data_IF_097549174288
#
_entry.id   IF_097549174288
#
_cell.length_a   1.000
_cell.length_b   1.000
_cell.length_c   1.000
_cell.angle_alpha   90.00
_cell.angle_beta   90.00
_cell.angle_gamma   90.00
#
_symmetry.space_group_name_H-M   'P 1'
#
loop_
_entity.id
_entity.type
_entity.pdbx_description
1 polymer ?
#
# COMPACT_ATOMS: atom_id res chain seq x y z
N UNK A 1 -10.22 19.57 33.56
CA UNK A 1 -9.55 19.12 32.62
C UNK A 1 -9.38 20.41 32.41
N UNK A 2 -7.93 20.73 32.23
CA UNK A 2 -7.77 22.58 32.27
C UNK A 2 -6.65 21.85 31.15
N UNK A 3 -6.34 22.58 29.78
CA UNK A 3 -5.81 22.58 28.73
C UNK A 3 -5.60 24.37 28.62
N UNK A 4 -4.16 24.30 29.24
CA UNK A 4 -3.47 25.52 28.88
C UNK A 4 -2.39 25.47 29.86
N UNK A 5 -1.18 24.66 29.29
CA UNK A 5 -0.21 25.18 30.15
C UNK A 5 0.68 25.07 29.02
N UNK A 6 0.72 26.45 28.24
CA UNK A 6 1.82 26.61 26.85
C UNK A 6 1.30 28.12 26.56
N UNK A 7 2.69 28.57 26.11
CA UNK A 7 3.24 30.30 26.54
C UNK A 7 2.03 30.85 25.26
N UNK A 8 1.77 31.75 25.95
CA UNK A 8 0.13 32.16 25.13
C UNK A 8 0.15 33.28 24.05
N UNK A 9 1.70 33.39 24.41
CA UNK A 9 2.32 34.83 22.99
C UNK A 9 1.85 34.58 21.60
N UNK A 10 0.28 35.87 21.47
CA UNK A 10 0.18 35.28 20.28
C UNK A 10 -1.39 35.01 19.84
N UNK A 11 -1.99 34.50 20.91
CA UNK A 11 -3.21 33.99 21.06
C UNK A 11 -4.47 34.98 21.54
N UNK A 12 -5.32 35.48 20.60
CA UNK A 12 -6.32 36.20 21.04
C UNK A 12 -8.13 35.49 21.52
N UNK A 13 -8.77 36.08 22.08
CA UNK A 13 -10.08 35.48 22.61
C UNK A 13 -10.62 35.64 20.96
N UNK A 14 -11.68 34.99 19.78
CA UNK A 14 -12.20 34.97 19.12
C UNK A 14 -10.85 34.06 17.97
N UNK A 15 -9.77 33.80 18.29
CA UNK A 15 -9.43 32.86 17.56
C UNK A 15 -9.81 31.45 17.16
N UNK A 16 -10.12 31.22 15.74
CA UNK A 16 -10.12 29.63 15.73
C UNK A 16 -8.78 28.67 15.83
N UNK A 17 -8.71 27.92 16.48
CA UNK A 17 -7.39 27.02 16.93
C UNK A 17 -8.08 25.44 15.70
N UNK A 18 -6.80 24.88 15.33
CA UNK A 18 -6.63 23.37 14.89
C UNK A 18 -6.18 22.38 15.41
N UNK A 19 -6.36 21.77 16.37
CA UNK A 19 -5.69 20.68 17.04
C UNK A 19 -5.31 19.82 15.79
N UNK A 20 -4.28 19.18 16.03
CA UNK A 20 -4.01 17.38 15.17
C UNK A 20 -3.87 16.48 16.25
N UNK A 21 -4.67 15.30 16.46
CA UNK A 21 -4.01 14.78 17.47
C UNK A 21 -3.61 13.54 16.42
N UNK A 22 -2.69 13.10 17.31
CA UNK A 22 -1.90 12.04 16.59
C UNK A 22 -2.07 10.35 17.33
N UNK A 23 -2.59 9.90 17.04
CA UNK A 23 -2.32 8.03 18.33
C UNK A 23 -1.60 7.89 17.27
N UNK A 24 -1.31 6.59 18.47
CA UNK A 24 0.19 5.82 18.49
C UNK A 24 -0.01 4.89 19.21
N UNK A 25 -1.07 4.21 19.24
CA UNK A 25 -1.18 3.11 19.70
C UNK A 25 -0.61 1.65 18.86
N UNK A 26 0.03 1.44 19.35
CA UNK A 26 1.07 0.46 18.43
C UNK A 26 1.39 -0.74 19.11
N UNK A 27 -0.10 -1.08 19.90
CA UNK A 27 -0.02 -2.76 20.69
C UNK A 27 0.00 -3.87 19.89
N UNK A 28 0.75 -4.82 20.14
CA UNK A 28 0.72 -6.35 19.68
C UNK A 28 0.96 -6.57 17.96
N UNK A 29 0.66 -6.36 16.94
CA UNK A 29 1.42 -6.40 15.58
C UNK A 29 1.64 -5.26 15.32
N UNK A 30 3.44 -5.27 14.94
CA UNK A 30 3.82 -4.41 14.05
C UNK A 30 3.11 -3.72 12.54
N UNK A 31 2.45 -2.53 12.60
CA UNK A 31 1.54 -2.21 11.15
C UNK A 31 2.82 -1.63 10.59
N UNK A 32 2.44 -1.91 9.39
CA UNK A 32 3.81 -1.62 8.65
C UNK A 32 2.78 -0.55 7.24
N UNK A 33 2.94 0.77 6.85
CA UNK A 33 2.65 1.74 5.72
C UNK A 33 3.09 0.78 4.53
N UNK A 34 2.29 0.61 3.58
CA UNK A 34 2.35 0.50 2.00
C UNK A 34 1.62 0.76 1.53
N UNK A 35 2.24 1.07 0.03
CA UNK A 35 1.30 1.61 -0.72
C UNK A 35 0.00 1.17 -1.02
N UNK A 36 -0.69 1.81 -1.00
CA UNK A 36 -2.19 1.48 -1.12
C UNK A 36 -2.83 0.46 -2.37
N UNK A 37 -1.87 1.14 -3.37
CA UNK A 37 -1.55 0.26 -4.86
C UNK A 37 -1.19 -0.87 -4.92
N UNK A 38 -0.21 -0.94 -4.17
CA UNK A 38 0.84 -2.38 -3.63
C UNK A 38 -0.66 -3.27 -3.47
N UNK A 39 -1.15 -3.13 -2.65
CA UNK A 39 -2.47 -4.16 -1.99
C UNK A 39 -3.41 -4.73 -3.15
N UNK A 40 -3.06 -6.31 -3.20
CA UNK A 40 -4.14 -6.77 -4.42
C UNK A 40 -5.06 -7.79 -3.29
N UNK A 41 -5.77 -8.52 -4.44
CA UNK A 41 -6.57 -9.75 -3.77
C UNK A 41 -6.54 -10.85 -4.53
N UNK A 42 -5.88 -11.57 -3.87
CA UNK A 42 -5.94 -13.16 -4.57
C UNK A 42 -6.70 -13.99 -3.98
N UNK A 43 -7.87 -14.47 -4.76
CA UNK A 43 -9.13 -14.99 -4.20
C UNK A 43 -9.59 -14.29 -3.39
N UNK A 44 -9.92 -15.42 -1.93
CA UNK A 44 -10.42 -14.14 -0.97
C UNK A 44 -9.41 -13.59 0.18
N UNK A 45 -8.43 -13.82 -0.03
CA UNK A 45 -6.92 -13.21 0.37
C UNK A 45 -6.59 -12.44 -0.26
N UNK A 46 -6.32 -11.48 1.03
CA UNK A 46 -4.98 -9.80 0.76
C UNK A 46 -3.86 -10.03 0.72
N UNK A 47 -3.12 -9.46 -0.22
CA UNK A 47 -1.98 -10.07 -0.29
C UNK A 47 -0.68 -8.41 -0.73
N UNK A 48 0.26 -8.76 -0.35
CA UNK A 48 1.30 -7.38 -1.23
C UNK A 48 2.05 -8.15 -1.83
N UNK A 49 2.94 -7.87 -2.99
CA UNK A 49 3.72 -8.69 -3.41
C UNK A 49 5.07 -8.24 -3.12
N UNK A 50 5.92 -9.22 -2.14
CA UNK A 50 7.60 -8.26 -1.83
C UNK A 50 8.38 -8.92 -2.39
N UNK A 51 9.18 -8.23 -3.22
CA UNK A 51 10.71 -8.25 -3.37
C UNK A 51 11.39 -8.56 -3.06
N UNK A 52 12.44 -9.80 -2.96
CA UNK A 52 13.52 -10.03 -2.46
C UNK A 52 15.01 -10.93 -3.10
N UNK A 53 15.96 -10.14 -3.05
CA UNK A 53 17.03 -10.98 -4.15
C UNK A 53 16.55 -10.87 -5.52
N UNK A 54 15.79 -10.60 -6.26
CA UNK A 54 15.10 -10.44 -7.24
C UNK A 54 13.97 -11.57 -7.73
N UNK A 55 13.23 -12.05 -6.49
CA UNK A 55 12.23 -12.81 -6.53
C UNK A 55 11.21 -12.43 -5.76
N UNK A 56 10.38 -12.67 -6.55
CA UNK A 56 8.68 -11.87 -5.97
C UNK A 56 7.98 -13.13 -4.83
N UNK A 57 7.53 -12.81 -3.74
CA UNK A 57 6.68 -13.49 -2.65
C UNK A 57 4.94 -12.99 -3.03
N UNK A 58 4.16 -13.57 -2.81
CA UNK A 58 2.93 -13.20 -2.01
C UNK A 58 3.42 -13.06 -0.78
N UNK A 59 2.90 -11.87 -0.27
CA UNK A 59 2.45 -12.06 1.49
C UNK A 59 1.05 -11.48 1.72
N UNK A 60 0.50 -12.72 2.63
CA UNK A 60 -1.08 -12.31 2.81
C UNK A 60 -0.97 -11.32 4.10
N UNK A 61 -2.16 -10.16 3.95
CA UNK A 61 -1.64 -9.40 4.86
C UNK A 61 -3.23 -8.36 5.39
N UNK A 62 -3.21 -8.14 6.73
CA UNK A 62 -4.66 -7.69 6.48
C UNK A 62 -4.39 -6.23 6.69
N UNK A 63 -5.10 -5.54 5.79
CA UNK A 63 -5.56 -3.94 5.86
C UNK A 63 -6.42 -3.21 6.68
N UNK A 64 -5.30 -2.23 7.22
CA UNK A 64 -6.62 -1.23 8.54
C UNK A 64 -6.83 -0.08 7.75
N UNK A 65 -6.88 1.16 8.07
CA UNK A 65 -6.73 2.15 7.86
C UNK A 65 -6.00 3.15 6.55
N UNK A 66 -6.80 3.83 5.75
CA UNK A 66 -6.21 4.51 4.79
C UNK A 66 -5.58 5.84 5.01
N UNK A 67 -4.63 6.34 5.29
CA UNK A 67 -4.12 7.64 5.22
C UNK A 67 -3.38 8.17 4.06
N UNK A 68 -3.75 8.93 3.42
CA UNK A 68 -3.62 9.13 2.03
C UNK A 68 -3.44 7.95 0.96
N UNK A 69 -1.92 8.03 0.50
CA UNK A 69 -1.90 7.22 -0.55
C UNK A 69 -1.65 5.92 0.22
N UNK A 70 -1.17 5.94 1.48
CA UNK A 70 -0.62 4.53 2.04
C UNK A 70 -1.77 4.36 2.42
N UNK A 71 -2.04 2.36 3.11
CA UNK A 71 -2.40 1.92 3.47
C UNK A 71 -2.08 1.03 5.04
N UNK A 72 -2.57 1.12 6.30
CA UNK A 72 -1.53 0.55 7.29
C UNK A 72 -2.12 -0.81 6.86
N UNK A 73 -1.23 -2.37 7.36
CA UNK A 73 -1.33 -3.36 7.28
C UNK A 73 -0.89 -3.90 8.33
N UNK A 74 -1.45 -5.76 8.84
CA UNK A 74 -0.26 -6.14 9.21
C UNK A 74 -0.02 -7.68 8.90
N UNK A 75 0.79 -7.73 9.21
CA UNK A 75 1.13 -9.25 8.33
C UNK A 75 2.77 -9.59 9.84
N UNK A 76 2.45 -10.86 10.25
CA UNK A 76 3.60 -11.53 11.02
C UNK A 76 4.87 -11.75 9.74
N UNK A 77 4.89 -11.92 8.42
CA UNK A 77 5.44 -11.70 7.23
C UNK A 77 6.20 -10.57 6.76
N UNK A 78 5.81 -9.53 7.10
CA UNK A 78 5.98 -8.82 6.47
C UNK A 78 6.72 -7.83 7.31
N UNK A 79 8.34 -7.50 6.79
CA UNK A 79 9.39 -6.13 7.48
C UNK A 79 9.51 -4.91 7.22
N UNK A 80 10.30 -4.27 8.45
CA UNK A 80 10.21 -2.67 7.88
C UNK A 80 11.58 -2.62 6.65
N UNK A 81 11.58 -2.29 5.60
CA UNK A 81 12.62 -2.41 4.46
C UNK A 81 12.06 -3.73 3.44
N UNK A 82 11.36 -4.08 3.93
CA UNK A 82 10.60 -5.13 2.33
C UNK A 82 10.22 -4.06 1.30
N UNK A 83 10.46 -4.25 0.26
CA UNK A 83 10.16 -4.17 -1.46
C UNK A 83 9.22 -4.63 -1.50
N UNK A 84 8.04 -3.86 -1.73
CA UNK A 84 6.21 -4.05 -2.33
C UNK A 84 6.10 -3.23 -3.64
N UNK A 85 5.85 -4.35 -4.55
CA UNK A 85 5.36 -3.55 -5.95
C UNK A 85 4.17 -3.08 -5.85
N UNK A 86 3.99 -2.10 -6.42
CA UNK A 86 2.95 -1.12 -6.92
C UNK A 86 2.26 -1.44 -8.01
N UNK A 87 1.08 -1.63 -8.26
CA UNK A 87 0.42 -1.77 -9.14
C UNK A 87 -0.22 -0.41 -9.57
N UNK A 88 0.54 0.35 -11.15
CA UNK A 88 0.46 0.97 -11.58
C UNK A 88 -0.92 0.42 -12.82
N UNK A 89 -1.98 1.21 -12.27
CA UNK A 89 -2.81 0.70 -13.40
C UNK A 89 -3.00 1.90 -14.76
N UNK A 90 -2.07 1.76 -15.47
CA UNK A 90 -1.66 2.33 -16.90
C UNK A 90 -3.25 1.96 -17.28
N UNK A 91 -4.18 2.84 -17.56
CA UNK A 91 -5.41 2.99 -18.32
C UNK A 91 -5.04 2.96 -19.99
N UNK A 92 -4.16 1.87 -20.49
CA UNK A 92 -3.83 1.30 -21.64
C UNK A 92 -5.79 1.25 -22.34
N UNK A 93 -6.42 2.18 -22.73
CA UNK A 93 -7.77 2.44 -23.43
C UNK A 93 -8.22 0.83 -23.85
N UNK A 94 -9.29 0.39 -23.91
CA UNK A 94 -9.56 -0.98 -24.18
C UNK A 94 -9.09 -0.73 -25.93
N UNK A 95 -8.72 -1.92 -26.43
CA UNK A 95 -8.14 -2.47 -27.81
C UNK A 95 -7.19 -3.14 -27.59
N UNK A 96 -7.39 -4.54 -28.03
CA UNK A 96 -5.82 -5.07 -28.29
C UNK A 96 -5.50 -6.07 -27.36
N UNK A 97 -5.87 -7.21 -26.97
CA UNK A 97 -5.10 -8.88 -26.84
C UNK A 97 -4.15 -8.50 -25.41
N UNK A 98 -4.39 -10.01 -25.26
CA UNK A 98 -3.31 -9.98 -24.04
C UNK A 98 -1.76 -10.83 -24.71
N UNK A 99 -1.04 -9.79 -24.71
CA UNK A 99 0.62 -10.45 -24.87
C UNK A 99 1.55 -9.34 -24.25
N UNK A 100 1.64 -9.21 -22.83
CA UNK A 100 3.29 -8.71 -22.23
C UNK A 100 3.55 -9.74 -21.21
N UNK A 101 4.42 -10.76 -21.46
CA UNK A 101 5.43 -10.94 -20.44
C UNK A 101 6.57 -11.42 -21.23
N UNK A 102 8.10 -10.70 -19.85
CA UNK A 102 9.15 -10.93 -21.05
C UNK A 102 9.98 -12.10 -21.02
N UNK A 103 9.94 -12.51 -22.33
CA UNK A 103 10.85 -13.95 -22.11
C UNK A 103 9.90 -15.33 -22.81
N UNK A 104 9.27 -15.37 -24.19
CA UNK A 104 9.91 -16.23 -24.40
C UNK A 104 9.78 -16.42 -26.14
N UNK A 105 10.49 -16.82 -26.75
CA UNK A 105 10.47 -17.04 -28.15
C UNK A 105 9.22 -18.30 -28.49
N UNK A 106 8.68 -18.05 -29.18
CA UNK A 106 7.81 -18.87 -29.74
C UNK A 106 7.23 -18.51 -30.64
N UNK A 107 7.71 -19.17 -32.15
CA UNK A 107 7.08 -18.56 -33.50
C UNK A 107 5.53 -19.05 -33.88
N UNK A 108 5.37 -18.51 -34.74
CA UNK A 108 3.64 -18.98 -35.28
C UNK A 108 3.51 -20.19 -35.10
N UNK A 109 2.35 -20.91 -34.83
CA UNK A 109 2.14 -22.28 -35.67
C UNK A 109 1.39 -22.29 -37.40
N UNK A 110 2.43 -22.87 -37.71
CA UNK A 110 1.17 -23.26 -39.14
C UNK A 110 0.57 -23.66 -39.30
N UNK A 111 -0.46 -23.71 -39.89
CA UNK A 111 -1.95 -23.90 -40.31
C UNK A 111 -1.91 -24.76 -40.42
N UNK A 112 -3.61 -25.21 -40.61
CA UNK A 112 -4.26 -26.87 -41.47
C UNK A 112 -5.35 -26.60 -41.21
N UNK A 113 -6.23 -26.42 -43.03
CA UNK A 113 -7.66 -27.09 -43.32
C UNK A 113 -8.16 -26.32 -43.07
#
# INVERSE_FOLDING_TARGET
MRLAEGDLDGVRPGMTAVATIKDSDSDEVEALLVPTNAIQMEGSRTVVLVVQDGESRSVVVSPGEVQGEWTVVRSPELEVGDEVVGSVTSRIGEDDGPFFGPGRGGGPPRGNN
#
